data_IF_877974280291
#
_entry.id   IF_877974280291
#
_cell.length_a   1.000
_cell.length_b   1.000
_cell.length_c   1.000
_cell.angle_alpha   90.00
_cell.angle_beta   90.00
_cell.angle_gamma   90.00
#
_symmetry.space_group_name_H-M   'P 1'
#
loop_
_entity.id
_entity.type
_entity.pdbx_description
1 polymer ?
#
# COMPACT_ATOMS: atom_id res chain seq x y z
N UNK A 1 -8.82 4.20 -9.72
CA UNK A 1 -8.10 5.03 -8.89
C UNK A 1 -7.39 5.83 -9.20
N UNK A 2 -6.49 6.96 -9.06
CA UNK A 2 -5.43 7.85 -9.47
C UNK A 2 -4.66 8.33 -8.41
N UNK A 3 -3.77 7.98 -8.08
CA UNK A 3 -2.75 8.38 -7.49
C UNK A 3 -1.69 10.51 -7.60
N UNK A 4 -1.93 11.35 -7.83
CA UNK A 4 -0.85 12.41 -8.37
C UNK A 4 -0.21 12.79 -7.59
N UNK A 5 0.60 13.58 -8.18
CA UNK A 5 1.54 14.65 -6.79
C UNK A 5 2.13 13.79 -6.35
N UNK A 6 2.96 12.46 -6.17
CA UNK A 6 3.52 11.72 -5.41
C UNK A 6 5.03 11.86 -6.04
N UNK A 7 6.10 11.62 -4.65
CA UNK A 7 7.28 11.58 -4.67
C UNK A 7 7.36 9.66 -5.26
N UNK A 8 7.29 8.99 -6.40
CA UNK A 8 7.00 7.75 -6.52
C UNK A 8 8.83 7.39 -6.73
N UNK A 9 8.66 5.96 -5.41
CA UNK A 9 10.35 5.72 -6.17
C UNK A 9 10.04 4.50 -7.18
N UNK A 10 11.52 4.64 -7.89
CA UNK A 10 11.59 4.40 -9.39
C UNK A 10 12.14 3.24 -9.12
N UNK A 11 12.72 2.17 -10.37
CA UNK A 11 13.61 0.83 -10.24
C UNK A 11 15.12 1.46 -10.12
N UNK A 12 14.91 2.92 -10.60
CA UNK A 12 16.75 3.55 -10.83
C UNK A 12 17.00 3.99 -8.95
N UNK A 13 16.51 3.31 -8.30
CA UNK A 13 16.36 3.21 -6.54
C UNK A 13 16.39 5.25 -6.22
N UNK A 14 15.96 5.92 -6.81
CA UNK A 14 15.22 7.00 -7.04
C UNK A 14 13.80 7.34 -6.72
N UNK A 15 13.42 8.67 -6.17
CA UNK A 15 12.26 9.47 -5.85
C UNK A 15 12.13 10.58 -7.11
N UNK A 16 10.84 9.85 -7.88
CA UNK A 16 10.52 11.11 -9.01
C UNK A 16 9.66 11.86 -8.68
N UNK A 17 9.07 12.62 -9.11
CA UNK A 17 7.57 13.15 -8.68
C UNK A 17 6.58 12.95 -9.94
N UNK A 18 5.58 12.23 -9.65
CA UNK A 18 4.98 11.12 -10.86
C UNK A 18 3.31 11.20 -10.13
N UNK A 19 2.85 10.52 -10.87
CA UNK A 19 1.16 9.72 -11.18
C UNK A 19 1.05 8.02 -10.97
N UNK A 20 0.46 7.50 -10.12
CA UNK A 20 0.36 6.06 -10.19
C UNK A 20 -1.28 6.18 -10.61
N UNK A 21 -1.14 4.97 -11.89
CA UNK A 21 -3.03 5.17 -12.42
C UNK A 21 -2.83 3.13 -11.51
N UNK A 22 -4.00 2.68 -11.07
CA UNK A 22 -4.04 1.67 -10.63
C UNK A 22 -5.78 1.35 -11.05
N UNK A 23 -5.62 0.13 -11.79
CA UNK A 23 -6.66 -0.62 -12.34
C UNK A 23 -6.80 -2.39 -12.04
N UNK A 24 -7.55 -2.50 -11.30
CA UNK A 24 -8.11 -3.62 -11.55
C UNK A 24 -6.92 -4.66 -10.17
N UNK A 25 -6.86 -3.49 -9.01
CA UNK A 25 -5.77 -3.84 -8.05
C UNK A 25 -4.47 -4.24 -8.41
N UNK A 26 -3.93 -3.12 -9.84
CA UNK A 26 -2.59 -3.35 -10.35
C UNK A 26 -2.22 -2.13 -10.66
N UNK A 27 -0.96 -1.69 -10.49
CA UNK A 27 -0.32 -0.07 -11.04
C UNK A 27 -0.31 -0.72 -12.51
N UNK A 28 -0.74 0.67 -13.38
CA UNK A 28 -0.47 -0.14 -14.74
C UNK A 28 0.04 1.59 -14.95
N UNK A 29 1.25 1.50 -16.20
CA UNK A 29 2.00 2.67 -16.95
C UNK A 29 1.01 3.62 -17.34
N UNK A 30 -0.40 3.77 -18.02
CA UNK A 30 -1.18 5.14 -17.82
C UNK A 30 -2.54 4.32 -17.97
N UNK A 31 -3.32 4.87 -17.36
CA UNK A 31 -5.06 5.17 -17.94
C UNK A 31 -5.27 6.54 -18.10
N UNK A 32 -6.65 6.71 -18.74
CA UNK A 32 -7.61 7.72 -19.15
C UNK A 32 -8.27 7.52 -17.98
N UNK A 33 -8.58 8.99 -17.27
CA UNK A 33 -9.76 9.10 -16.31
C UNK A 33 -10.86 8.53 -16.44
N UNK A 34 -11.32 7.86 -15.52
CA UNK A 34 -13.20 7.59 -15.43
C UNK A 34 -13.95 8.31 -14.78
N UNK A 35 -15.50 8.50 -15.20
CA UNK A 35 -16.43 9.38 -14.44
C UNK A 35 -16.12 8.43 -12.86
N UNK A 36 -16.02 9.67 -11.83
CA UNK A 36 -16.70 9.05 -10.69
C UNK A 36 -15.38 8.17 -10.08
N UNK A 37 -14.45 7.91 -10.73
CA UNK A 37 -12.87 7.95 -10.48
C UNK A 37 -12.51 8.39 -9.15
N UNK A 38 -11.90 7.61 -8.51
CA UNK A 38 -11.02 8.09 -7.14
C UNK A 38 -9.76 8.43 -7.22
N UNK A 39 -9.38 10.30 -7.10
CA UNK A 39 -8.31 10.29 -7.22
C UNK A 39 -7.66 10.82 -5.58
N UNK A 40 -6.57 10.75 -5.35
CA UNK A 40 -5.88 11.16 -4.19
C UNK A 40 -4.88 11.89 -4.82
N UNK A 41 -4.64 13.33 -4.37
CA UNK A 41 -3.37 14.05 -4.04
C UNK A 41 -2.33 13.70 -3.22
N UNK A 42 -1.62 13.39 -3.40
CA UNK A 42 -0.28 12.79 -2.43
C UNK A 42 -0.11 14.45 -1.61
N UNK A 43 0.25 15.32 -2.67
CA UNK A 43 0.42 16.30 -2.09
C UNK A 43 2.56 16.66 -1.72
N UNK A 44 2.94 15.32 -2.74
CA UNK A 44 4.43 15.19 -2.61
C UNK A 44 4.61 14.28 -1.64
N UNK A 45 3.87 13.45 -0.93
CA UNK A 45 4.20 12.09 0.05
C UNK A 45 5.17 11.17 -1.08
N UNK A 46 5.79 10.55 -0.41
CA UNK A 46 6.07 9.40 -0.67
C UNK A 46 5.50 8.25 -1.26
N UNK A 47 5.93 7.54 -2.29
CA UNK A 47 4.83 6.19 -2.62
C UNK A 47 5.99 5.42 -3.22
N UNK A 48 6.07 4.17 -2.30
CA UNK A 48 7.00 3.32 -2.10
C UNK A 48 5.99 1.62 -2.55
N UNK A 49 6.65 0.79 -2.57
CA UNK A 49 6.15 -0.62 -2.61
C UNK A 49 5.59 -0.85 -0.87
N UNK A 50 4.48 -1.31 -1.09
CA UNK A 50 4.27 -1.69 0.26
C UNK A 50 5.60 -2.66 0.79
N UNK A 51 5.50 -3.06 2.28
CA UNK A 51 6.65 -3.78 2.98
C UNK A 51 6.38 -5.26 3.19
N UNK A 52 7.53 -6.01 3.43
CA UNK A 52 7.07 -7.59 3.37
C UNK A 52 7.91 -7.93 4.75
N UNK A 53 6.87 -8.66 5.69
CA UNK A 53 7.79 -9.03 6.81
C UNK A 53 8.05 -10.56 6.61
N UNK A 54 8.65 -10.67 6.77
CA UNK A 54 9.46 -12.15 7.08
C UNK A 54 9.65 -12.54 8.10
N UNK A 55 9.02 -11.74 9.43
CA UNK A 55 9.26 -12.68 10.66
C UNK A 55 8.65 -11.98 12.03
N UNK A 56 7.69 -12.16 12.17
CA UNK A 56 6.23 -11.86 12.77
C UNK A 56 5.33 -12.83 13.29
N UNK A 57 5.42 -12.86 15.16
CA UNK A 57 5.07 -13.41 16.20
C UNK A 57 3.43 -12.72 16.49
N UNK A 58 3.87 -11.67 16.70
CA UNK A 58 2.00 -11.16 16.89
C UNK A 58 2.19 -9.74 17.40
N UNK A 59 1.08 -8.84 17.18
CA UNK A 59 0.21 -7.64 17.86
C UNK A 59 -0.60 -7.35 18.28
N UNK A 60 -1.12 -6.37 19.23
CA UNK A 60 -2.36 -5.95 19.87
C UNK A 60 -2.81 -7.10 20.48
N UNK A 61 -1.95 -7.30 21.33
CA UNK A 61 -2.49 -8.91 22.53
C UNK A 61 -2.56 -9.98 21.46
N UNK A 62 -2.44 -10.39 20.71
CA UNK A 62 -2.72 -11.23 19.48
C UNK A 62 -1.28 -12.38 19.50
N UNK A 63 -1.13 -13.24 19.10
CA UNK A 63 -0.46 -14.31 18.39
C UNK A 63 -0.54 -15.21 17.59
N UNK A 64 0.46 -15.34 16.50
CA UNK A 64 0.13 -16.21 15.18
C UNK A 64 -0.79 -17.80 16.21
N UNK A 65 0.24 -18.27 17.45
CA UNK A 65 0.02 -19.28 18.02
C UNK A 65 -1.45 -19.47 18.85
N UNK A 66 -2.01 -18.68 19.17
CA UNK A 66 -3.54 -18.47 19.17
C UNK A 66 -4.29 -19.29 18.85
N UNK A 67 -3.79 -19.29 16.93
CA UNK A 67 -4.60 -20.02 16.19
C UNK A 67 -6.29 -19.69 15.65
N UNK A 68 -6.59 -18.84 15.79
CA UNK A 68 -8.07 -18.30 15.46
C UNK A 68 -8.29 -16.71 14.65
N UNK A 69 -8.83 -17.26 13.77
CA UNK A 69 -9.42 -16.31 12.79
C UNK A 69 -9.10 -15.17 12.99
N UNK A 70 -9.97 -14.82 14.63
CA UNK A 70 -9.98 -13.69 14.61
C UNK A 70 -8.57 -12.77 15.62
N UNK A 71 -7.07 -13.70 15.72
CA UNK A 71 -6.17 -13.22 15.99
C UNK A 71 -5.55 -12.93 14.50
N UNK A 72 -5.64 -13.87 13.65
CA UNK A 72 -5.08 -13.89 12.28
C UNK A 72 -5.62 -12.62 11.69
N UNK A 73 -6.53 -12.30 12.13
CA UNK A 73 -7.43 -10.98 11.12
C UNK A 73 -6.75 -9.89 11.84
N UNK A 74 -6.65 -10.09 12.98
CA UNK A 74 -6.26 -8.59 13.64
C UNK A 74 -4.70 -8.22 13.34
N UNK A 75 -3.89 -9.65 13.51
CA UNK A 75 -2.64 -9.20 12.99
C UNK A 75 -2.62 -8.83 11.72
N UNK A 76 -3.19 -9.04 10.62
CA UNK A 76 -2.65 -8.67 9.65
C UNK A 76 -3.66 -7.40 9.10
N UNK A 77 -4.37 -6.86 9.93
CA UNK A 77 -4.58 -5.27 9.94
C UNK A 77 -3.98 -4.23 10.16
N UNK A 78 -3.26 -4.99 11.69
CA UNK A 78 -1.91 -4.63 12.51
C UNK A 78 -1.16 -3.79 11.32
N UNK A 79 -0.41 -5.10 10.51
CA UNK A 79 0.28 -5.09 9.16
C UNK A 79 0.44 -4.09 8.39
N UNK A 80 -1.35 -4.32 7.89
CA UNK A 80 -1.35 -3.56 6.87
C UNK A 80 -1.55 -2.38 7.40
N UNK A 81 -2.01 -1.41 8.39
CA UNK A 81 -1.76 -0.41 8.81
C UNK A 81 -0.49 0.16 9.04
N UNK A 82 0.87 -0.79 8.89
CA UNK A 82 2.08 -0.19 8.53
C UNK A 82 2.64 0.14 7.67
N UNK A 83 1.91 -0.99 5.97
CA UNK A 83 2.12 -0.75 5.36
C UNK A 83 2.99 -1.85 4.62
N UNK A 84 2.27 -3.09 5.15
CA UNK A 84 2.82 -4.52 5.35
C UNK A 84 1.89 -5.02 4.45
#
# INVERSE_FOLDING_TARGET
MIIQNALVYTPRHTFERGTLFIRNGRIVPFAAPEAGEEVIDAEGLYALPGLVDIHFHGAMGKDFCDGTEEAIQALADFEASKGV
#
